data_IF_493882124658
#
_entry.id   IF_493882124658
#
_cell.length_a   1.000
_cell.length_b   1.000
_cell.length_c   1.000
_cell.angle_alpha   90.00
_cell.angle_beta   90.00
_cell.angle_gamma   90.00
#
_symmetry.space_group_name_H-M   'P 1'
#
loop_
_entity.id
_entity.type
_entity.pdbx_description
1 polymer ?
#
# COMPACT_ATOMS: atom_id res chain seq x y z
N UNK A 1 -9.40 -5.43 -17.98
CA UNK A 1 -9.45 -6.41 -16.84
C UNK A 1 -9.76 -6.31 -15.25
N UNK A 2 -10.97 -6.79 -15.06
CA UNK A 2 -11.30 -6.93 -13.28
C UNK A 2 -10.32 -7.70 -12.61
N UNK A 3 -9.56 -7.26 -11.89
CA UNK A 3 -8.07 -8.53 -11.24
C UNK A 3 -9.60 -9.57 -10.18
N UNK A 4 -10.77 -9.45 -10.48
CA UNK A 4 -11.74 -10.49 -9.36
C UNK A 4 -12.33 -10.72 -10.51
N UNK A 5 -12.87 -12.10 -10.03
CA UNK A 5 -14.09 -12.94 -11.28
C UNK A 5 -15.16 -12.24 -10.83
N UNK A 6 -15.82 -11.47 -11.20
CA UNK A 6 -17.23 -11.52 -11.44
C UNK A 6 -17.86 -11.93 -11.95
N UNK A 7 -18.18 -13.25 -12.38
CA UNK A 7 -18.64 -14.19 -12.58
C UNK A 7 -19.23 -15.43 -11.24
N UNK A 8 -18.10 -15.32 -10.46
CA UNK A 8 -18.44 -15.96 -8.59
C UNK A 8 -19.18 -14.99 -7.92
N UNK A 9 -20.56 -16.15 -7.61
CA UNK A 9 -21.21 -15.61 -7.11
C UNK A 9 -21.27 -14.65 -5.79
N UNK A 10 -21.60 -13.67 -5.35
CA UNK A 10 -22.14 -12.86 -3.80
C UNK A 10 -20.19 -12.37 -4.29
N UNK A 11 -19.68 -11.73 -5.66
CA UNK A 11 -18.07 -11.41 -5.61
C UNK A 11 -17.32 -10.02 -5.03
N UNK A 12 -18.78 -9.81 -5.03
CA UNK A 12 -19.06 -8.06 -4.18
C UNK A 12 -18.68 -7.74 -2.63
N UNK A 13 -19.58 -8.51 -2.30
CA UNK A 13 -18.94 -9.30 -1.02
C UNK A 13 -17.56 -8.93 -0.32
N UNK A 14 -16.95 -9.82 -1.27
CA UNK A 14 -15.66 -9.95 -0.78
C UNK A 14 -14.53 -8.60 -0.93
N UNK A 15 -15.34 -7.79 -1.68
CA UNK A 15 -14.37 -6.15 -1.80
C UNK A 15 -14.14 -5.90 -0.62
N UNK A 16 -14.67 -5.49 0.70
CA UNK A 16 -14.55 -4.64 1.93
C UNK A 16 -13.64 -6.18 2.48
N UNK A 17 -13.62 -7.16 2.58
CA UNK A 17 -12.77 -8.24 3.24
C UNK A 17 -11.49 -8.52 2.93
N UNK A 18 -11.26 -8.27 1.30
CA UNK A 18 -10.15 -8.40 0.59
C UNK A 18 -9.74 -6.95 0.21
N UNK A 19 -9.99 -5.97 0.69
CA UNK A 19 -9.76 -4.40 0.69
C UNK A 19 -8.59 -4.26 2.37
N UNK A 20 -9.11 -4.66 3.56
CA UNK A 20 -8.79 -4.74 4.59
C UNK A 20 -7.89 -5.53 4.88
N UNK A 21 -7.77 -6.81 4.10
CA UNK A 21 -6.45 -7.86 3.76
C UNK A 21 -5.49 -7.43 3.20
N UNK A 22 -5.68 -6.60 1.95
CA UNK A 22 -4.40 -6.17 1.39
C UNK A 22 -3.77 -5.09 1.94
N UNK A 23 -4.65 -4.03 2.72
CA UNK A 23 -4.17 -2.92 3.70
C UNK A 23 -3.51 -3.08 4.77
N UNK A 24 -3.54 -4.65 5.68
CA UNK A 24 -3.24 -5.19 6.30
C UNK A 24 -1.60 -5.73 5.86
N UNK A 25 -1.65 -6.56 5.00
CA UNK A 25 -0.09 -7.30 4.31
C UNK A 25 0.21 -6.36 3.69
N UNK A 26 -0.09 -4.85 3.33
CA UNK A 26 0.72 -4.26 2.83
C UNK A 26 1.33 -3.48 4.35
N UNK A 27 1.04 -2.65 5.31
CA UNK A 27 1.70 -3.00 6.51
C UNK A 27 2.59 -3.52 6.92
N UNK A 28 2.14 -4.78 7.03
CA UNK A 28 3.21 -5.86 7.90
C UNK A 28 4.10 -6.06 6.97
N UNK A 29 3.75 -5.56 5.58
CA UNK A 29 5.48 -6.27 4.70
C UNK A 29 6.60 -4.56 4.72
N UNK A 30 5.84 -2.94 5.12
CA UNK A 30 6.52 -2.25 5.24
C UNK A 30 6.94 -2.58 6.92
N UNK A 31 6.38 -3.24 7.98
CA UNK A 31 6.96 -2.76 9.10
C UNK A 31 8.32 -3.99 8.73
N UNK A 32 8.11 -5.16 8.34
CA UNK A 32 9.25 -6.26 8.29
C UNK A 32 10.29 -5.36 7.34
N UNK A 33 10.14 -4.46 6.22
CA UNK A 33 11.65 -4.04 5.70
C UNK A 33 12.11 -3.07 6.92
N UNK A 34 11.40 -2.14 7.67
CA UNK A 34 11.69 -1.31 8.34
C UNK A 34 12.40 -2.60 9.48
N UNK A 35 12.27 -3.77 10.19
CA UNK A 35 12.60 -4.56 11.20
C UNK A 35 14.17 -4.85 10.43
N UNK A 36 14.18 -5.39 8.94
CA UNK A 36 14.96 -5.79 8.41
C UNK A 36 16.58 -4.07 8.44
N UNK A 37 15.96 -3.17 7.66
CA UNK A 37 17.07 -2.12 7.76
C UNK A 37 17.19 -1.96 9.01
N UNK A 38 16.62 -2.06 10.20
CA UNK A 38 16.95 -1.45 11.76
C UNK A 38 18.32 -2.50 12.09
N UNK A 39 17.84 -3.78 11.57
CA UNK A 39 18.36 -4.92 12.95
C UNK A 39 18.96 -6.12 11.94
N UNK A 40 19.14 -6.27 10.63
CA UNK A 40 20.04 -6.67 9.86
C UNK A 40 20.86 -5.64 8.57
N UNK A 41 21.62 -5.14 9.37
CA UNK A 41 22.84 -4.78 8.12
C UNK A 41 22.99 -5.81 7.23
N UNK A 42 23.49 -4.86 5.87
CA UNK A 42 23.50 -5.70 4.68
C UNK A 42 22.45 -6.61 3.92
N UNK A 43 21.61 -6.27 4.30
CA UNK A 43 20.39 -6.96 3.39
C UNK A 43 19.43 -5.74 2.61
N UNK A 44 20.28 -4.77 1.99
CA UNK A 44 19.47 -3.71 1.60
C UNK A 44 18.77 -3.93 -0.18
N UNK A 45 19.66 -4.98 -0.56
CA UNK A 45 19.37 -5.11 -2.16
C UNK A 45 17.73 -6.30 -1.80
N UNK A 46 17.31 -6.81 -0.93
CA UNK A 46 16.14 -7.69 -0.35
C UNK A 46 15.47 -6.38 0.03
N UNK A 47 15.52 -5.80 0.64
CA UNK A 47 14.87 -4.65 0.91
C UNK A 47 14.33 -3.92 0.24
N UNK A 48 14.93 -3.25 -0.92
CA UNK A 48 14.68 -2.61 -1.78
C UNK A 48 13.69 -3.53 -2.93
N UNK A 49 14.21 -4.59 -2.98
CA UNK A 49 13.27 -5.27 -4.28
C UNK A 49 11.77 -5.65 -3.44
N UNK A 50 11.92 -5.68 -2.17
CA UNK A 50 10.23 -5.89 -1.57
C UNK A 50 9.97 -4.77 -1.61
N UNK A 51 10.18 -3.56 -1.21
CA UNK A 51 9.87 -2.17 -1.34
C UNK A 51 9.02 -1.74 -2.21
N UNK A 52 9.49 -2.10 -3.73
CA UNK A 52 9.26 -2.29 -4.78
C UNK A 52 8.12 -3.01 -5.03
N UNK A 53 8.38 -4.03 -4.68
CA UNK A 53 6.83 -4.81 -4.96
C UNK A 53 5.81 -4.95 -3.88
N UNK A 54 6.08 -4.16 -2.74
CA UNK A 54 5.39 -3.57 -1.81
C UNK A 54 4.54 -2.59 -2.25
N UNK A 55 5.43 -1.66 -3.30
CA UNK A 55 4.84 0.02 -3.59
C UNK A 55 3.82 -0.98 -4.68
N UNK A 56 4.18 -1.56 -5.98
CA UNK A 56 3.31 -2.61 -6.25
C UNK A 56 1.66 -2.45 -5.92
N UNK A 57 2.04 -2.91 -4.60
CA UNK A 57 0.12 -3.76 -4.31
C UNK A 57 -0.42 -2.40 -4.27
N UNK A 58 -0.16 -1.20 -3.99
CA UNK A 58 -1.03 -0.41 -3.66
C UNK A 58 -1.83 -0.10 -5.08
N UNK A 59 -1.64 -0.28 -6.02
CA UNK A 59 -2.60 -0.62 -7.20
C UNK A 59 -3.76 -1.23 -6.78
N UNK A 60 -3.56 -2.37 -6.42
CA UNK A 60 -4.46 -3.29 -6.07
C UNK A 60 -5.64 -2.60 -4.85
N UNK A 61 -5.14 -2.01 -3.75
CA UNK A 61 -5.72 -1.22 -2.99
C UNK A 61 -6.61 -0.19 -3.57
N UNK A 62 -6.08 0.62 -4.34
CA UNK A 62 -6.67 1.34 -5.06
C UNK A 62 -7.93 1.21 -5.83
N UNK A 63 -8.05 -0.08 -6.74
CA UNK A 63 -9.08 -0.59 -7.96
C UNK A 63 -9.52 -1.19 -6.42
N UNK A 64 -9.78 -1.69 -5.87
CA UNK A 64 -10.61 -2.58 -4.56
C UNK A 64 -11.54 -1.23 -3.97
N UNK A 65 -10.28 -0.12 -3.18
CA UNK A 65 -12.00 1.06 -2.55
C UNK A 65 -11.98 1.50 -3.43
N UNK A 66 -12.17 1.89 -5.21
CA UNK A 66 -12.84 2.48 -6.25
C UNK A 66 -14.11 2.02 -6.49
N UNK A 67 -13.69 0.35 -6.76
CA UNK A 67 -15.02 -0.78 -6.76
C UNK A 67 -15.73 -0.88 -5.71
N UNK A 68 -15.37 -0.69 -4.21
CA UNK A 68 -15.86 -0.24 -3.26
C UNK A 68 -16.86 1.04 -2.87
N UNK A 69 -16.97 2.08 -3.67
CA UNK A 69 -17.33 2.74 -3.87
C UNK A 69 -18.09 3.08 -4.83
N UNK A 70 -18.12 2.04 -5.69
CA UNK A 70 -19.21 2.09 -6.68
C UNK A 70 -20.21 1.17 -6.32
N UNK A 71 -20.02 -0.25 -6.33
CA UNK A 71 -21.37 -1.19 -5.43
C UNK A 71 -21.48 -1.25 -4.17
N UNK A 72 -20.82 -0.24 -3.07
CA UNK A 72 -21.46 -0.17 -1.97
C UNK A 72 -21.22 1.34 -1.16
N UNK A 73 -21.88 2.63 -2.00
CA UNK A 73 -21.87 4.14 -1.86
C UNK A 73 -22.36 4.27 -0.73
N UNK A 74 -23.44 3.23 0.28
CA UNK A 74 -23.55 3.63 1.37
C UNK A 74 -23.15 3.26 2.65
N UNK A 75 -21.77 2.21 1.83
CA UNK A 75 -21.54 1.52 3.01
C UNK A 75 -20.39 2.99 3.71
N UNK A 76 -20.03 2.50 5.30
CA UNK A 76 -19.57 3.97 6.43
C UNK A 76 -18.18 4.09 5.83
N UNK A 77 -17.48 3.11 5.54
CA UNK A 77 -16.14 3.11 4.63
C UNK A 77 -16.47 4.26 3.92
N UNK A 78 -17.61 4.43 2.86
CA UNK A 78 -17.71 5.55 1.48
C UNK A 78 -18.42 6.45 1.91
N UNK A 79 -19.38 6.29 2.46
CA UNK A 79 -20.69 7.71 2.82
C UNK A 79 -19.59 8.53 4.22
N UNK A 80 -18.76 8.21 4.60
CA UNK A 80 -17.81 9.32 5.47
C UNK A 80 -16.99 10.18 4.88
N UNK A 81 -16.75 9.52 3.34
CA UNK A 81 -15.52 10.28 2.70
C UNK A 81 -16.29 11.62 1.67
N UNK A 82 -15.56 12.84 1.64
CA UNK A 82 -16.29 13.78 0.47
C UNK A 82 -16.72 12.70 -1.10
N UNK A 83 -17.53 13.16 -1.58
CA UNK A 83 -18.36 12.48 -3.32
C UNK A 83 -16.89 13.26 -4.01
N UNK A 84 -16.53 11.31 -4.29
CA UNK A 84 -15.59 11.67 -5.88
C UNK A 84 -14.12 11.45 -4.83
N UNK A 85 -13.75 11.34 -4.23
CA UNK A 85 -12.61 10.94 -2.99
C UNK A 85 -11.75 9.56 -3.40
N UNK A 86 -12.84 8.33 -3.90
CA UNK A 86 -11.92 7.44 -4.08
C UNK A 86 -11.85 7.31 -5.64
N UNK A 87 -12.48 8.06 -6.45
CA UNK A 87 -11.89 8.26 -7.50
C UNK A 87 -10.91 9.83 -7.95
N UNK A 88 -10.90 10.48 -6.88
CA UNK A 88 -9.65 11.28 -7.30
C UNK A 88 -8.47 11.49 -6.13
N UNK A 89 -8.62 11.52 -4.73
CA UNK A 89 -7.85 12.03 -3.48
C UNK A 89 -6.99 10.28 -3.36
N UNK A 90 -8.25 9.15 -3.32
CA UNK A 90 -7.15 7.91 -2.76
C UNK A 90 -6.51 8.12 -3.73
N UNK A 91 -6.78 7.28 -5.18
CA UNK A 91 -5.86 7.26 -6.15
C UNK A 91 -4.72 8.20 -5.97
N UNK A 92 -4.48 9.44 -5.99
CA UNK A 92 -3.08 10.62 -5.46
C UNK A 92 -2.51 10.09 -4.45
N UNK A 93 -2.99 9.81 -3.25
CA UNK A 93 -2.63 9.19 -2.19
C UNK A 93 -1.68 7.89 -2.63
N UNK A 94 -2.16 6.67 -2.95
CA UNK A 94 -1.91 5.82 -3.32
C UNK A 94 -0.63 6.10 -4.20
N UNK A 95 -0.72 6.90 -5.54
CA UNK A 95 0.30 7.37 -5.99
C UNK A 95 1.26 7.87 -5.30
N UNK A 96 1.06 8.93 -4.71
CA UNK A 96 2.03 9.22 -3.50
C UNK A 96 2.89 8.62 -3.07
N UNK A 97 2.05 7.75 -1.93
CA UNK A 97 2.93 6.58 -1.29
C UNK A 97 3.90 5.47 -2.52
N UNK A 98 3.40 4.98 -3.40
CA UNK A 98 3.68 4.43 -4.34
C UNK A 98 5.52 5.04 -4.56
N UNK A 99 5.52 5.76 -4.80
CA UNK A 99 6.77 6.95 -5.01
C UNK A 99 7.42 7.25 -4.10
N UNK A 100 6.45 7.42 -2.92
CA UNK A 100 7.56 7.59 -1.52
C UNK A 100 8.37 5.95 -0.88
N UNK A 101 7.73 4.89 -1.57
CA UNK A 101 8.47 3.58 -1.04
C UNK A 101 9.31 3.44 -2.21
N UNK A 102 9.15 3.89 -3.32
CA UNK A 102 9.94 3.47 -4.41
C UNK A 102 11.32 4.53 -4.87
N UNK A 103 11.79 5.82 -3.80
CA UNK A 103 12.58 6.70 -3.63
C UNK A 103 13.47 5.84 -2.62
N UNK A 104 13.44 5.26 -1.63
CA UNK A 104 13.91 4.65 -0.41
C UNK A 104 14.61 3.67 -0.68
N UNK A 105 13.48 2.86 -1.72
CA UNK A 105 14.56 1.61 -2.24
C UNK A 105 15.30 1.97 -3.15
N UNK A 106 15.55 2.84 -4.13
CA UNK A 106 16.94 3.42 -4.36
C UNK A 106 17.87 3.90 -3.41
N UNK A 107 17.88 4.50 -2.88
CA UNK A 107 18.39 5.11 -1.88
C UNK A 107 19.31 4.07 -0.96
N UNK A 108 18.40 3.30 -0.73
CA UNK A 108 19.53 2.19 0.42
C UNK A 108 20.24 1.50 -0.34
N UNK A 109 20.21 0.66 -1.74
CA UNK A 109 21.00 0.16 -2.83
C UNK A 109 22.44 1.04 -2.62
N UNK A 110 22.04 2.26 -3.20
CA UNK A 110 23.17 3.16 -3.33
C UNK A 110 23.75 3.75 -2.32
N UNK A 111 23.50 4.13 -1.17
CA UNK A 111 24.00 4.14 -0.18
C UNK A 111 23.75 3.34 1.13
N UNK A 112 24.16 2.14 1.22
CA UNK A 112 23.76 1.26 2.33
C UNK A 112 24.09 2.09 3.95
N UNK A 113 24.62 3.33 3.79
CA UNK A 113 24.56 4.17 5.32
C UNK A 113 23.33 4.85 5.32
N UNK A 114 22.52 4.56 4.50
CA UNK A 114 21.08 5.54 4.83
C UNK A 114 20.30 4.39 5.24
N UNK A 115 19.99 3.00 5.71
CA UNK A 115 19.48 1.93 6.01
C UNK A 115 18.65 2.22 7.63
N UNK A 116 18.73 3.03 8.36
CA UNK A 116 18.37 3.66 9.40
C UNK A 116 17.64 5.13 9.28
N UNK A 117 18.09 5.86 8.42
CA UNK A 117 17.44 6.81 7.97
C UNK A 117 15.90 6.19 6.85
N UNK A 118 16.16 5.37 6.01
CA UNK A 118 15.23 4.98 5.24
C UNK A 118 14.64 4.36 6.11
N UNK A 119 14.54 3.75 7.03
CA UNK A 119 13.73 2.67 8.22
C UNK A 119 12.96 4.23 8.58
N UNK A 120 13.64 4.84 9.31
CA UNK A 120 12.66 6.23 9.65
C UNK A 120 11.78 6.63 8.95
N UNK A 121 12.02 6.85 7.78
CA UNK A 121 11.44 7.24 6.23
C UNK A 121 9.75 6.41 6.19
N UNK A 122 10.40 5.44 6.10
CA UNK A 122 9.02 4.00 6.40
C UNK A 122 8.13 3.87 7.23
N UNK A 123 8.86 4.34 9.09
CA UNK A 123 7.79 4.17 10.16
C UNK A 123 6.97 5.97 9.79
N UNK A 124 7.26 6.67 9.43
CA UNK A 124 6.47 7.91 9.63
C UNK A 124 5.41 7.97 8.56
N UNK A 125 6.03 7.49 7.27
CA UNK A 125 4.88 6.73 6.71
C UNK A 125 3.70 5.95 6.67
N UNK A 126 4.27 5.00 7.82
CA UNK A 126 3.12 4.14 8.57
C UNK A 126 2.32 4.27 9.37
N UNK A 127 2.90 5.96 10.13
CA UNK A 127 2.19 6.29 11.16
C UNK A 127 1.23 7.26 10.56
N UNK A 128 1.47 7.80 9.28
CA UNK A 128 0.32 8.61 8.83
C UNK A 128 -1.10 7.79 7.77
N UNK A 129 -0.79 5.95 8.13
CA UNK A 129 -1.68 5.62 7.80
C UNK A 129 -2.80 4.76 8.33
#
# INVERSE_FOLDING_TARGET
MAWWDSSASRWAYNLLPNYAQEIYRFRLELEGEIEILVNHPGHQHIVSQRLTMTAKSLRKIKILASDISVYFPDNAFVARRRPGFFQTTFPRLCDFIENALIEPSKTVIHDPHSEHSVAWQLQDLLDTL
#
